data_IF_046287608398
#
_entry.id   IF_046287608398
#
_cell.length_a   1.000
_cell.length_b   1.000
_cell.length_c   1.000
_cell.angle_alpha   90.00
_cell.angle_beta   90.00
_cell.angle_gamma   90.00
#
_symmetry.space_group_name_H-M   'P 1'
#
loop_
_entity.id
_entity.type
_entity.pdbx_description
1 polymer ?
#
# COMPACT_ATOMS: atom_id res chain seq x y z
N UNK A 1 55.63 8.05 -33.00
CA UNK A 1 54.91 8.55 -33.71
C UNK A 1 53.49 7.05 -33.52
N UNK A 2 52.42 6.84 -32.46
CA UNK A 2 51.67 5.83 -32.63
C UNK A 2 50.40 5.87 -31.71
N UNK A 3 49.96 7.07 -31.32
CA UNK A 3 49.30 8.28 -30.19
C UNK A 3 48.04 8.58 -30.94
N UNK A 4 47.94 8.66 -32.26
CA UNK A 4 46.65 9.47 -32.92
C UNK A 4 46.06 8.53 -33.07
N UNK A 5 45.58 7.46 -33.42
CA UNK A 5 44.94 6.28 -33.96
C UNK A 5 43.83 5.65 -33.29
N UNK A 6 44.11 6.31 -31.54
CA UNK A 6 43.06 5.24 -30.73
C UNK A 6 41.87 6.39 -30.43
N UNK A 7 41.94 7.71 -30.63
CA UNK A 7 40.75 8.49 -30.55
C UNK A 7 40.20 8.30 -31.65
N UNK A 8 40.77 8.00 -32.17
CA UNK A 8 39.57 8.53 -34.15
C UNK A 8 38.85 7.38 -34.19
N UNK A 9 39.04 5.93 -33.61
CA UNK A 9 38.54 4.57 -33.23
C UNK A 9 37.66 4.77 -32.38
N UNK A 10 37.79 5.08 -30.84
CA UNK A 10 36.56 5.58 -29.80
C UNK A 10 35.66 6.57 -30.56
N UNK A 11 35.78 7.43 -31.18
CA UNK A 11 34.95 8.65 -31.35
C UNK A 11 33.93 8.33 -32.98
N UNK A 12 34.51 7.19 -33.68
CA UNK A 12 34.03 6.27 -35.16
C UNK A 12 32.86 4.97 -34.06
N UNK A 13 32.88 4.43 -33.02
CA UNK A 13 31.73 4.06 -32.38
C UNK A 13 30.89 5.11 -31.77
N UNK A 14 31.20 5.91 -31.39
CA UNK A 14 30.34 6.71 -30.68
C UNK A 14 28.64 7.12 -31.76
N UNK A 15 29.60 7.65 -33.15
CA UNK A 15 28.70 8.20 -33.76
C UNK A 15 27.58 7.12 -34.72
N UNK A 16 28.53 5.82 -34.82
CA UNK A 16 27.40 5.02 -35.46
C UNK A 16 26.36 4.57 -34.46
N UNK A 17 26.39 5.08 -33.15
CA UNK A 17 25.15 4.54 -32.40
C UNK A 17 24.48 5.99 -32.32
N UNK A 18 24.24 6.86 -33.12
CA UNK A 18 23.37 7.82 -33.09
C UNK A 18 23.01 8.04 -34.50
N UNK A 19 23.06 7.15 -35.76
CA UNK A 19 22.17 6.89 -36.70
C UNK A 19 21.11 5.37 -37.14
N UNK A 20 20.57 5.27 -35.83
CA UNK A 20 19.54 4.31 -35.90
C UNK A 20 17.93 4.69 -35.51
N UNK A 21 18.01 5.99 -36.05
CA UNK A 21 16.32 6.18 -36.44
C UNK A 21 15.95 6.42 -37.74
N UNK A 22 15.13 5.66 -38.23
CA UNK A 22 14.37 5.96 -39.63
C UNK A 22 13.16 4.51 -39.22
N UNK A 23 12.27 4.66 -39.26
CA UNK A 23 10.74 4.19 -38.61
C UNK A 23 10.68 3.36 -39.81
N UNK A 24 9.93 2.16 -39.09
CA UNK A 24 8.55 1.53 -39.47
C UNK A 24 7.49 1.23 -38.43
N UNK A 25 6.13 1.83 -38.45
CA UNK A 25 5.34 2.34 -37.94
C UNK A 25 4.71 1.25 -37.15
N UNK A 26 4.43 1.15 -35.65
CA UNK A 26 4.30 -0.40 -35.04
C UNK A 26 2.19 -0.21 -35.43
N UNK A 27 1.83 -1.63 -35.16
CA UNK A 27 0.47 -1.29 -35.63
C UNK A 27 -0.52 -1.27 -34.21
N UNK A 28 -1.10 0.12 -34.73
CA UNK A 28 -2.02 0.40 -33.82
C UNK A 28 -2.72 -0.70 -32.96
N UNK A 29 -2.59 -0.63 -31.47
CA UNK A 29 -3.47 -1.40 -30.72
C UNK A 29 -5.35 -1.52 -31.31
N UNK A 30 -5.84 -2.82 -31.50
CA UNK A 30 -7.41 -2.68 -31.21
C UNK A 30 -7.66 -2.52 -30.14
N UNK A 31 -8.80 -1.37 -30.02
CA UNK A 31 -9.49 -1.53 -28.83
C UNK A 31 -10.38 -2.87 -28.34
N UNK A 32 -10.25 -3.93 -27.48
CA UNK A 32 -11.38 -4.71 -27.14
C UNK A 32 -12.26 -4.02 -27.05
N UNK A 33 -13.46 -4.56 -27.59
CA UNK A 33 -14.78 -4.71 -27.90
C UNK A 33 -15.48 -4.09 -26.55
N UNK A 34 -16.77 -3.79 -26.03
CA UNK A 34 -17.03 -3.20 -24.92
C UNK A 34 -17.94 -4.80 -24.82
N UNK A 35 -17.91 -4.96 -23.30
CA UNK A 35 -18.50 -6.23 -22.63
C UNK A 35 -20.46 -5.63 -22.48
N UNK A 36 -21.02 -5.97 -22.63
CA UNK A 36 -22.43 -5.85 -21.79
C UNK A 36 -22.47 -6.25 -20.82
N UNK A 37 -23.70 -5.42 -20.07
CA UNK A 37 -23.12 -5.39 -18.63
C UNK A 37 -24.14 -7.35 -18.13
N UNK A 38 -23.63 -7.96 -17.54
CA UNK A 38 -23.82 -9.03 -16.67
C UNK A 38 -24.88 -8.47 -15.45
N UNK A 39 -26.15 -9.80 -15.55
CA UNK A 39 -27.54 -9.28 -14.87
C UNK A 39 -27.38 -9.10 -13.42
N UNK A 40 -27.68 -8.83 -12.66
CA UNK A 40 -28.30 -8.57 -11.19
C UNK A 40 -28.08 -9.41 -10.52
N UNK A 41 -27.17 -10.03 -9.19
CA UNK A 41 -27.63 -11.20 -8.62
C UNK A 41 -28.16 -10.70 -7.24
N UNK A 42 -29.35 -11.29 -7.10
CA UNK A 42 -29.66 -10.47 -5.29
C UNK A 42 -29.59 -11.38 -4.47
N UNK A 43 -29.32 -9.89 -3.53
CA UNK A 43 -28.59 -10.42 -2.02
C UNK A 43 -29.17 -11.45 -1.38
N UNK A 44 -28.97 -11.97 -0.46
CA UNK A 44 -29.45 -13.32 0.56
C UNK A 44 -29.73 -12.06 1.78
N UNK A 45 -30.94 -12.21 2.49
CA UNK A 45 -31.41 -11.53 3.74
C UNK A 45 -30.51 -12.09 4.72
N UNK A 46 -30.38 -11.73 6.44
CA UNK A 46 -29.48 -12.46 7.31
C UNK A 46 -30.69 -13.11 7.85
N UNK A 47 -30.00 -14.38 8.15
CA UNK A 47 -29.99 -15.71 8.66
C UNK A 47 -29.93 -15.23 10.49
N UNK A 48 -30.61 -15.88 11.12
CA UNK A 48 -30.65 -15.38 12.85
C UNK A 48 -29.61 -16.00 13.64
N UNK A 49 -28.93 -15.30 14.68
CA UNK A 49 -28.15 -16.04 15.52
C UNK A 49 -28.41 -16.77 16.59
N UNK A 50 -27.32 -17.77 17.16
CA UNK A 50 -27.72 -18.78 17.73
C UNK A 50 -26.96 -17.69 19.10
N UNK A 51 -27.93 -18.19 20.05
CA UNK A 51 -28.14 -18.09 21.46
C UNK A 51 -27.14 -18.63 22.60
N UNK A 52 -26.77 -17.72 23.66
CA UNK A 52 -25.30 -18.22 24.28
C UNK A 52 -26.02 -19.49 25.20
N UNK A 53 -25.19 -20.14 25.97
CA UNK A 53 -25.50 -21.45 26.46
C UNK A 53 -24.43 -20.95 27.66
N UNK A 54 -24.87 -20.61 29.09
CA UNK A 54 -23.66 -20.28 30.11
C UNK A 54 -24.09 -21.54 30.99
N UNK A 55 -22.94 -21.60 31.86
CA UNK A 55 -22.14 -22.89 32.42
C UNK A 55 -23.03 -23.46 33.49
N UNK A 56 -22.92 -24.69 33.56
CA UNK A 56 -23.29 -25.53 34.84
C UNK A 56 -22.12 -25.70 35.98
N UNK A 57 -22.99 -25.28 37.44
CA UNK A 57 -21.87 -25.85 38.19
C UNK A 57 -22.50 -26.49 39.53
N UNK A 58 -22.25 -26.99 40.67
CA UNK A 58 -21.26 -27.84 41.21
C UNK A 58 -21.82 -29.12 41.65
N UNK A 59 -21.85 -30.62 41.98
CA UNK A 59 -21.78 -31.56 42.90
C UNK A 59 -20.32 -31.38 43.66
N UNK A 60 -20.36 -31.90 44.91
CA UNK A 60 -19.77 -31.81 45.86
C UNK A 60 -18.67 -32.61 46.40
N UNK A 61 -17.71 -33.06 47.00
CA UNK A 61 -16.41 -33.83 47.44
C UNK A 61 -16.83 -34.68 48.56
N UNK A 62 -15.91 -35.91 48.84
CA UNK A 62 -15.22 -35.43 49.76
C UNK A 62 -13.66 -35.77 49.53
N UNK A 63 -12.69 -36.26 49.90
CA UNK A 63 -12.43 -35.54 51.55
C UNK A 63 -10.57 -35.39 51.31
N UNK A 64 -10.03 -34.52 52.19
CA UNK A 64 -8.60 -33.97 51.93
C UNK A 64 -7.70 -35.45 52.78
N UNK A 65 -6.88 -35.34 51.74
CA UNK A 65 -5.17 -35.97 52.30
C UNK A 65 -4.15 -34.69 52.07
N UNK A 66 -3.73 -34.27 53.17
CA UNK A 66 -2.09 -33.55 53.21
C UNK A 66 -1.23 -33.68 52.57
N UNK A 67 -0.71 -33.62 51.26
CA UNK A 67 0.10 -33.80 51.20
C UNK A 67 1.65 -32.85 50.84
N UNK A 68 2.79 -32.93 51.23
CA UNK A 68 3.56 -32.17 51.62
C UNK A 68 3.96 -31.63 50.43
N UNK A 69 4.16 -30.39 50.48
CA UNK A 69 4.98 -29.04 49.57
C UNK A 69 6.43 -29.24 49.27
N UNK A 70 6.31 -29.86 47.94
CA UNK A 70 7.98 -30.30 47.52
C UNK A 70 8.17 -28.99 47.15
N UNK A 71 9.41 -28.48 46.74
CA UNK A 71 10.14 -27.21 46.70
C UNK A 71 9.72 -26.37 44.89
N UNK A 72 8.52 -26.53 44.20
CA UNK A 72 8.24 -26.17 42.84
C UNK A 72 9.89 -25.37 42.61
N UNK A 73 10.69 -25.94 41.74
CA UNK A 73 11.42 -25.36 40.53
C UNK A 73 10.61 -24.07 39.73
N UNK A 74 11.65 -23.09 39.81
CA UNK A 74 10.67 -21.90 39.01
C UNK A 74 11.40 -22.27 37.80
N UNK A 75 9.80 -22.71 36.78
CA UNK A 75 9.96 -23.28 35.52
C UNK A 75 10.83 -21.72 34.86
N UNK A 76 11.68 -21.82 34.55
CA UNK A 76 11.98 -21.09 33.50
C UNK A 76 11.41 -20.64 32.35
N UNK A 77 10.46 -18.87 32.42
CA UNK A 77 10.07 -18.44 31.93
C UNK A 77 10.71 -19.18 29.96
N UNK A 78 9.37 -19.28 29.01
CA UNK A 78 10.12 -20.16 28.06
C UNK A 78 10.61 -18.94 27.03
N UNK A 79 11.63 -18.85 26.56
CA UNK A 79 12.25 -17.73 25.52
C UNK A 79 11.21 -17.82 24.46
N UNK A 80 10.63 -16.11 24.48
CA UNK A 80 9.93 -15.82 23.18
C UNK A 80 10.51 -16.90 21.84
N UNK A 81 9.62 -17.28 21.02
CA UNK A 81 9.65 -17.76 19.98
C UNK A 81 9.95 -16.78 19.04
N UNK A 82 10.37 -16.57 18.05
CA UNK A 82 10.61 -15.33 17.05
C UNK A 82 9.33 -15.43 16.23
N UNK A 83 8.41 -14.21 16.43
CA UNK A 83 7.38 -13.97 15.87
C UNK A 83 7.57 -13.46 14.19
N UNK A 84 7.22 -13.99 13.23
CA UNK A 84 7.31 -13.64 11.79
C UNK A 84 5.88 -12.59 11.66
N UNK A 85 6.59 -11.39 10.98
CA UNK A 85 5.38 -10.58 10.79
C UNK A 85 5.17 -10.10 9.38
N UNK A 86 4.60 -10.52 8.40
CA UNK A 86 4.44 -9.81 6.82
C UNK A 86 4.36 -8.86 6.94
N UNK A 87 4.73 -8.09 6.13
CA UNK A 87 4.02 -6.41 6.07
C UNK A 87 4.83 -6.20 4.70
N UNK A 88 3.99 -5.29 4.19
CA UNK A 88 3.66 -4.21 2.43
C UNK A 88 5.09 -3.87 2.35
N UNK A 89 5.53 -3.93 1.72
CA UNK A 89 6.77 -2.85 0.91
C UNK A 89 6.34 -2.99 -0.53
N UNK A 90 6.37 -1.41 -0.66
CA UNK A 90 6.76 -0.15 -2.01
C UNK A 90 8.34 -0.17 -2.25
N UNK A 91 8.82 -1.37 -2.70
CA UNK A 91 10.26 -1.57 -3.01
C UNK A 91 10.63 -0.53 -3.69
N UNK A 92 11.34 0.11 -3.43
CA UNK A 92 12.56 1.36 -4.32
C UNK A 92 12.08 2.51 -3.39
N UNK A 93 10.47 2.92 -2.55
CA UNK A 93 10.42 4.19 -2.15
C UNK A 93 10.75 4.39 -1.36
N UNK A 94 11.47 5.55 -0.85
CA UNK A 94 12.10 6.51 0.15
C UNK A 94 10.88 6.59 1.32
N UNK A 95 9.39 6.12 1.34
CA UNK A 95 8.86 6.55 2.28
C UNK A 95 8.67 4.39 3.22
N UNK A 96 10.21 3.71 2.04
CA UNK A 96 9.54 2.45 2.56
C UNK A 96 10.91 1.99 3.64
N UNK A 97 11.68 3.04 3.59
CA UNK A 97 12.99 3.39 4.24
C UNK A 97 13.02 2.72 5.48
N UNK A 98 11.94 3.83 6.28
CA UNK A 98 11.73 3.12 7.84
C UNK A 98 11.52 1.24 7.84
N UNK A 99 10.70 0.77 7.27
CA UNK A 99 10.05 -0.66 7.19
C UNK A 99 11.43 -1.71 7.24
N UNK A 100 11.84 -1.00 5.58
CA UNK A 100 13.44 -2.17 5.55
C UNK A 100 14.77 -2.00 6.54
N UNK A 101 14.78 -0.48 6.79
CA UNK A 101 15.36 -0.76 8.09
C UNK A 101 15.19 -1.27 9.28
N UNK A 102 14.02 -1.18 9.70
CA UNK A 102 12.82 -1.76 11.08
C UNK A 102 13.08 -3.39 11.03
N UNK A 103 13.15 -3.91 9.57
CA UNK A 103 13.49 -5.94 9.56
C UNK A 103 14.78 -6.20 9.64
N UNK A 104 15.67 -5.19 9.77
CA UNK A 104 17.22 -5.57 9.43
C UNK A 104 17.62 -5.84 11.05
N UNK A 105 16.86 -4.50 12.10
CA UNK A 105 17.33 -4.76 13.35
C UNK A 105 16.25 -5.33 14.38
N UNK A 106 14.73 -5.42 14.31
CA UNK A 106 13.89 -5.76 14.80
C UNK A 106 13.63 -7.31 15.68
N UNK A 107 14.91 -8.42 14.67
CA UNK A 107 14.69 -9.63 15.03
C UNK A 107 15.56 -9.63 16.36
N UNK A 108 16.93 -9.03 16.28
CA UNK A 108 17.60 -8.98 17.69
C UNK A 108 17.04 -8.41 18.76
N UNK A 109 16.31 -7.31 18.62
CA UNK A 109 15.88 -6.75 19.50
C UNK A 109 14.40 -7.15 19.97
N UNK A 110 13.57 -7.19 19.52
CA UNK A 110 12.36 -7.82 20.00
C UNK A 110 11.97 -9.52 19.91
N UNK A 111 12.59 -9.72 19.10
CA UNK A 111 12.38 -11.45 18.34
C UNK A 111 11.24 -11.39 17.85
N UNK A 112 10.85 -10.09 16.36
CA UNK A 112 10.30 -9.76 15.85
C UNK A 112 11.20 -10.15 14.02
N UNK A 113 10.51 -11.26 13.58
CA UNK A 113 10.92 -10.95 12.00
C UNK A 113 10.29 -10.17 11.32
N UNK A 114 10.02 -9.55 10.68
CA UNK A 114 9.56 -9.11 9.75
C UNK A 114 10.36 -9.42 8.59
N UNK A 115 8.81 -10.07 7.76
CA UNK A 115 8.97 -10.56 6.38
C UNK A 115 8.47 -9.90 5.11
N UNK A 116 9.76 -8.66 4.48
CA UNK A 116 9.06 -7.80 3.63
C UNK A 116 8.27 -8.47 2.46
N UNK A 117 7.55 -7.99 2.34
CA UNK A 117 6.81 -8.31 0.79
C UNK A 117 6.66 -7.03 -0.01
N UNK A 118 6.66 -7.68 -1.24
CA UNK A 118 6.71 -6.14 -2.04
C UNK A 118 5.18 -6.65 -2.53
N UNK A 119 4.78 -5.32 -2.64
CA UNK A 119 3.54 -4.89 -3.23
C UNK A 119 2.95 -3.89 -3.71
N UNK A 120 2.85 -3.38 -4.69
CA UNK A 120 2.90 -2.19 -5.01
C UNK A 120 1.01 -1.24 -5.13
N UNK A 121 0.35 -2.41 -5.54
CA UNK A 121 -0.98 -1.47 -5.37
C UNK A 121 -1.92 -1.90 -4.07
N UNK A 122 -2.46 -0.30 -3.96
CA UNK A 122 -3.29 -0.65 -2.37
C UNK A 122 -4.43 -1.39 -2.18
N UNK A 123 -4.66 -1.81 -3.08
CA UNK A 123 -6.15 -2.66 -3.56
C UNK A 123 -5.80 -4.13 -3.50
N UNK A 124 -4.39 -4.34 -3.67
CA UNK A 124 -4.16 -5.59 -3.82
C UNK A 124 -3.34 -6.09 -2.43
N UNK A 125 -2.84 -4.74 -1.90
CA UNK A 125 -2.35 -5.04 -0.48
C UNK A 125 -3.43 -5.22 0.74
N UNK A 126 -4.68 -4.93 0.60
CA UNK A 126 -6.04 -5.14 1.71
C UNK A 126 -6.28 -6.31 1.25
N UNK A 127 -6.38 -7.10 -0.18
CA UNK A 127 -7.04 -7.95 -0.22
C UNK A 127 -5.99 -8.98 0.27
N UNK A 128 -4.79 -9.22 0.71
CA UNK A 128 -3.83 -10.17 1.04
C UNK A 128 -3.74 -9.55 2.55
N UNK A 129 -4.13 -8.45 2.94
CA UNK A 129 -4.37 -8.36 4.50
C UNK A 129 -5.75 -9.40 4.84
N UNK A 130 -6.57 -9.28 4.10
CA UNK A 130 -7.75 -9.86 4.62
C UNK A 130 -8.01 -11.21 4.31
N UNK A 131 -7.30 -11.78 2.92
CA UNK A 131 -6.98 -12.80 2.96
C UNK A 131 -6.09 -13.60 4.19
N UNK A 132 -4.98 -13.00 4.63
CA UNK A 132 -4.09 -13.28 5.63
C UNK A 132 -2.86 -13.56 4.74
N UNK A 133 -2.22 -13.29 4.06
CA UNK A 133 -1.52 -13.37 3.30
C UNK A 133 0.44 -11.94 3.50
N UNK A 134 -0.72 -10.92 3.96
CA UNK A 134 -0.59 -9.97 5.27
C UNK A 134 -0.19 -10.06 6.14
N UNK A 135 0.29 -9.57 7.12
CA UNK A 135 -0.31 -9.14 8.45
C UNK A 135 0.03 -7.90 9.13
N UNK A 136 1.03 -6.81 8.27
CA UNK A 136 0.35 -5.53 8.63
C UNK A 136 0.69 -4.82 6.86
N UNK A 137 -0.15 -4.13 6.22
CA UNK A 137 0.34 -3.07 5.10
C UNK A 137 0.18 -1.41 5.12
N UNK A 138 0.95 -0.86 4.29
CA UNK A 138 1.01 0.63 4.25
C UNK A 138 -0.02 1.16 2.95
N UNK A 139 -1.07 1.40 3.27
CA UNK A 139 -2.11 1.82 2.40
C UNK A 139 -2.36 3.40 2.97
N UNK A 140 -2.55 3.78 2.17
CA UNK A 140 -4.08 5.38 2.05
C UNK A 140 -4.75 5.22 3.57
N UNK A 141 -5.25 6.11 4.29
CA UNK A 141 -6.61 5.92 4.64
C UNK A 141 -7.92 5.52 4.34
N UNK A 142 -8.11 6.29 2.93
CA UNK A 142 -9.28 6.48 2.22
C UNK A 142 -9.37 4.60 2.12
N UNK A 143 -8.58 4.05 1.41
CA UNK A 143 -8.57 2.72 1.25
C UNK A 143 -9.17 1.64 2.28
N UNK A 144 -8.72 1.69 3.27
CA UNK A 144 -8.86 1.42 4.27
C UNK A 144 -10.34 1.90 5.14
N UNK A 145 -10.74 2.68 4.64
CA UNK A 145 -12.44 3.41 4.98
C UNK A 145 -13.38 2.69 3.93
N UNK A 146 -12.68 2.64 2.80
CA UNK A 146 -13.46 1.66 1.80
C UNK A 146 -13.84 0.23 2.45
N UNK A 147 -12.47 -0.47 2.72
CA UNK A 147 -12.54 -1.60 2.63
C UNK A 147 -13.31 -1.76 3.95
N UNK A 148 -13.27 -1.48 4.82
CA UNK A 148 -14.36 -1.57 6.02
C UNK A 148 -15.60 -1.30 6.04
N UNK A 149 -16.23 -0.07 5.35
CA UNK A 149 -17.34 0.34 4.90
C UNK A 149 -17.84 -1.25 3.87
N UNK A 150 -17.15 -2.00 2.97
CA UNK A 150 -17.52 -2.96 2.48
C UNK A 150 -17.46 -4.27 3.25
N UNK A 151 -17.21 -4.31 4.48
CA UNK A 151 -17.18 -5.04 5.34
C UNK A 151 -16.10 -5.56 5.98
N UNK A 152 -14.76 -5.32 5.32
CA UNK A 152 -13.62 -6.03 5.87
C UNK A 152 -13.41 -6.13 7.15
N UNK A 153 -12.78 -6.16 7.81
CA UNK A 153 -12.22 -6.86 9.19
C UNK A 153 -10.87 -6.37 9.48
N UNK A 154 -10.68 -4.86 9.03
CA UNK A 154 -9.27 -4.82 9.22
C UNK A 154 -8.96 -2.98 10.38
N UNK A 155 -8.00 -3.01 10.76
CA UNK A 155 -8.00 -1.64 11.55
C UNK A 155 -6.30 -1.10 11.09
N UNK A 156 -6.85 0.66 11.17
CA UNK A 156 -5.66 1.27 10.99
C UNK A 156 -4.81 1.32 12.79
N UNK A 157 -3.95 1.01 12.73
CA UNK A 157 -2.91 0.75 14.35
C UNK A 157 -1.93 1.57 14.40
N UNK A 158 -1.39 2.39 12.92
CA UNK A 158 -1.03 3.73 13.72
C UNK A 158 -0.42 4.52 12.45
N UNK A 159 0.37 5.60 12.23
CA UNK A 159 0.62 6.24 11.02
C UNK A 159 2.08 6.21 10.66
N UNK A 160 2.64 6.01 9.61
CA UNK A 160 3.90 6.46 8.74
C UNK A 160 4.09 7.72 8.72
N UNK A 161 3.11 8.14 8.28
CA UNK A 161 2.97 10.08 7.94
C UNK A 161 2.11 10.74 8.80
N UNK A 162 1.86 11.71 9.25
CA UNK A 162 1.50 12.50 9.82
C UNK A 162 0.42 13.26 8.83
N UNK A 163 1.34 13.89 7.83
CA UNK A 163 0.38 14.60 6.68
C UNK A 163 0.91 13.68 5.57
N UNK A 164 0.28 14.26 4.55
CA UNK A 164 0.78 14.01 3.32
C UNK A 164 2.12 14.51 3.18
N UNK A 165 3.12 14.45 1.60
CA UNK A 165 4.03 14.31 1.32
C UNK A 165 3.75 15.20 -0.09
N UNK A 166 2.12 15.79 -0.34
CA UNK A 166 2.52 16.10 -1.87
C UNK A 166 2.34 17.37 -1.95
N UNK A 167 3.09 17.37 -2.86
CA UNK A 167 3.53 19.16 -3.48
C UNK A 167 2.53 18.90 -5.53
N UNK A 168 1.77 20.35 -5.54
CA UNK A 168 1.67 20.76 -6.26
C UNK A 168 2.91 20.82 -7.76
N UNK A 169 2.71 20.74 -8.41
CA UNK A 169 4.06 21.01 -9.75
C UNK A 169 3.26 21.24 -10.68
N UNK A 170 3.59 22.51 -10.88
CA UNK A 170 3.09 23.25 -12.18
C UNK A 170 4.52 23.60 -13.10
N UNK A 171 3.82 23.79 -14.41
CA UNK A 171 5.28 24.38 -15.52
C UNK A 171 5.81 25.71 -15.35
N UNK A 172 7.06 26.79 -15.41
CA UNK A 172 7.32 27.86 -15.19
C UNK A 172 6.79 28.41 -15.44
N UNK A 173 5.77 28.73 -16.40
CA UNK A 173 5.23 30.02 -17.14
C UNK A 173 3.82 29.96 -16.16
N UNK A 174 3.21 29.05 -14.77
CA UNK A 174 2.62 28.85 -13.84
C UNK A 174 3.02 29.60 -12.50
N UNK A 175 2.55 30.65 -12.63
CA UNK A 175 3.53 31.19 -11.16
C UNK A 175 2.26 31.67 -10.13
N UNK A 176 0.83 31.46 -10.39
CA UNK A 176 -0.27 31.84 -9.86
C UNK A 176 -1.52 31.54 -9.72
N UNK A 177 -1.87 31.14 -8.87
CA UNK A 177 -3.54 29.98 -8.92
C UNK A 177 -4.56 29.88 -9.94
N UNK A 178 -4.62 31.36 -10.02
CA UNK A 178 -5.63 31.38 -11.39
C UNK A 178 -5.40 31.21 -13.05
N UNK A 179 -3.96 31.09 -13.18
CA UNK A 179 -3.54 30.42 -14.17
C UNK A 179 -4.11 29.18 -14.17
N UNK A 180 -4.13 28.51 -13.47
CA UNK A 180 -4.82 27.22 -14.00
C UNK A 180 -5.94 27.12 -14.20
N UNK A 181 -7.04 27.99 -14.19
CA UNK A 181 -8.26 28.38 -14.79
C UNK A 181 -8.63 27.53 -16.86
N UNK A 182 -9.76 26.78 -17.11
CA UNK A 182 -9.04 26.42 -18.34
C UNK A 182 -7.84 25.46 -18.69
N UNK A 183 -7.56 24.78 -17.77
CA UNK A 183 -6.38 23.52 -18.02
C UNK A 183 -6.33 22.53 -17.69
N UNK A 184 -5.73 21.54 -18.03
CA UNK A 184 -5.45 20.39 -17.63
C UNK A 184 -4.76 20.06 -16.27
N UNK A 185 -5.11 19.75 -15.35
CA UNK A 185 -4.55 18.94 -13.89
C UNK A 185 -4.17 18.10 -14.04
N UNK A 186 -3.17 17.42 -13.84
CA UNK A 186 -2.74 15.62 -14.33
C UNK A 186 -2.79 15.31 -12.67
N UNK A 187 -3.43 13.91 -12.53
CA UNK A 187 -4.12 12.92 -11.16
C UNK A 187 -3.43 11.44 -11.53
N UNK A 188 -3.28 11.21 -10.54
CA UNK A 188 -2.94 9.92 -10.51
C UNK A 188 -4.19 8.63 -10.36
N UNK A 189 -5.21 9.23 -9.99
CA UNK A 189 -6.47 8.53 -10.63
C UNK A 189 -7.89 9.71 -10.02
N UNK A 190 -8.77 9.48 -11.04
CA UNK A 190 -10.10 10.43 -10.33
C UNK A 190 -11.02 10.36 -9.17
N UNK A 191 -10.35 8.98 -8.75
CA UNK A 191 -11.36 8.69 -7.70
C UNK A 191 -10.68 8.27 -6.02
N UNK A 192 -9.30 8.77 -6.29
CA UNK A 192 -8.40 8.35 -4.92
C UNK A 192 -8.52 9.81 -4.45
N UNK A 193 -7.36 9.12 -2.89
CA UNK A 193 -7.51 9.79 -2.12
C UNK A 193 -6.36 11.18 -2.23
N UNK A 194 -5.34 11.79 -3.00
CA UNK A 194 -4.53 12.14 -4.05
C UNK A 194 -5.31 13.55 -4.48
N UNK A 195 -6.42 12.64 -4.96
CA UNK A 195 -6.68 13.59 -6.20
C UNK A 195 -7.71 14.18 -5.18
N UNK A 196 -8.88 14.02 -4.25
CA UNK A 196 -9.63 14.45 -3.27
C UNK A 196 -8.51 15.62 -2.39
N UNK A 197 -7.58 15.30 -1.96
CA UNK A 197 -6.37 16.14 -1.71
C UNK A 197 -6.52 17.15 -2.47
N UNK A 198 -5.84 17.18 -3.68
CA UNK A 198 -5.79 17.97 -4.97
C UNK A 198 -7.08 18.98 -5.24
N UNK A 199 -8.16 18.08 -4.92
CA UNK A 199 -9.17 19.51 -5.06
C UNK A 199 -9.24 20.15 -4.05
N UNK A 200 -9.24 19.77 -2.70
CA UNK A 200 -9.28 20.41 -1.59
C UNK A 200 -7.93 21.53 -1.70
N UNK A 201 -6.90 21.53 -2.11
CA UNK A 201 -6.30 22.32 -2.41
C UNK A 201 -6.45 23.27 -3.49
N UNK A 202 -6.98 23.15 -4.55
CA UNK A 202 -7.04 23.64 -5.64
C UNK A 202 -8.53 24.78 -5.17
N UNK A 203 -9.40 24.56 -4.46
CA UNK A 203 -10.33 25.16 -3.71
C UNK A 203 -10.04 26.17 -2.44
N UNK A 204 -8.83 26.19 -1.98
CA UNK A 204 -8.28 26.78 -1.04
C UNK A 204 -7.38 27.98 -1.31
N UNK A 205 -7.09 27.34 -3.01
CA UNK A 205 -6.45 28.68 -4.10
C UNK A 205 -7.58 29.32 -4.47
N UNK A 206 -8.84 28.84 -4.48
CA UNK A 206 -10.01 29.98 -4.71
C UNK A 206 -10.64 29.66 -6.26
N UNK A 207 -10.01 27.81 -7.08
CA UNK A 207 -10.19 27.50 -7.62
C UNK A 207 -11.47 26.84 -7.55
N UNK A 208 -12.68 26.77 -8.59
CA UNK A 208 -13.86 26.02 -8.16
C UNK A 208 -13.78 24.40 -9.28
N UNK A 209 -14.16 23.48 -8.94
CA UNK A 209 -14.49 21.82 -10.02
C UNK A 209 -14.59 22.28 -11.43
N UNK A 210 -15.44 23.30 -11.63
CA UNK A 210 -15.43 23.71 -13.10
C UNK A 210 -14.68 24.62 -13.87
N UNK A 211 -13.52 25.36 -13.35
CA UNK A 211 -12.87 26.07 -13.65
C UNK A 211 -11.14 25.13 -14.72
N UNK A 212 -11.08 23.96 -14.05
CA UNK A 212 -10.15 23.29 -14.16
C UNK A 212 -10.86 21.40 -15.08
N UNK A 213 -9.79 21.13 -15.93
CA UNK A 213 -9.92 19.66 -15.77
C UNK A 213 -9.52 18.40 -15.52
N UNK A 214 -9.40 17.49 -15.29
CA UNK A 214 -8.54 16.66 -14.12
C UNK A 214 -8.70 15.38 -15.49
N UNK A 215 -7.06 14.73 -15.71
CA UNK A 215 -6.68 14.20 -16.27
C UNK A 215 -5.84 12.84 -15.38
N UNK A 216 -5.92 11.72 -15.90
CA UNK A 216 -5.55 10.41 -15.35
C UNK A 216 -3.79 10.42 -15.97
N UNK A 217 -2.51 10.41 -15.15
CA UNK A 217 -1.59 10.63 -15.78
C UNK A 217 -0.91 9.71 -15.43
N UNK A 218 -0.96 8.81 -14.21
CA UNK A 218 -0.14 7.50 -13.29
C UNK A 218 -0.15 7.70 -12.29
#
# INVERSE_FOLDING_TARGET
>A
MRRKSSFAVLWIMVVIALIGCSAAPAPKPEAPKAAEPAKAVEAPKPAVAPKATEPSKPAATPAAAKEAAKPKAEAAKPKAQPVTVRVSSMAGSITDFPTTEAAKKFGDKYSVIMDVVAAQRPNDQIAALVGGSLDIVFVAPDVVVRAVAGGGKIKIIGARQDAPAWSLVSSKNITKPDQLKGKVVGASELKGSTTVMLRKLLEKLGLKSNDYDLVVVG
#
